data_IF_881992906769
#
_entry.id   IF_881992906769
#
_cell.length_a   1.000
_cell.length_b   1.000
_cell.length_c   1.000
_cell.angle_alpha   90.00
_cell.angle_beta   90.00
_cell.angle_gamma   90.00
#
_symmetry.space_group_name_H-M   'P 1'
#
loop_
_entity.id
_entity.type
_entity.pdbx_description
1 polymer ?
#
# COMPACT_ATOMS: atom_id res chain seq x y z
N UNK A 1 11.79 -4.04 2.78
CA UNK A 1 11.09 -4.54 2.53
C UNK A 1 10.61 -4.23 1.08
N UNK A 2 9.87 -5.43 0.93
CA UNK A 2 8.59 -5.34 -0.70
C UNK A 2 7.87 -4.60 -0.08
N UNK A 3 7.16 -4.86 -1.28
CA UNK A 3 5.66 -3.68 -0.92
C UNK A 3 4.55 -4.46 -0.59
N UNK A 4 4.57 -5.88 -1.26
CA UNK A 4 3.37 -6.77 -1.02
C UNK A 4 4.00 -6.91 0.97
N UNK A 5 5.06 -7.07 1.17
CA UNK A 5 5.07 -7.26 3.35
C UNK A 5 4.60 -6.12 3.89
N UNK A 6 5.04 -5.04 3.26
CA UNK A 6 4.50 -3.78 4.15
C UNK A 6 3.17 -3.37 3.78
N UNK A 7 2.54 -4.21 2.53
CA UNK A 7 0.90 -4.03 2.93
C UNK A 7 0.12 -4.88 3.65
N UNK A 8 0.81 -6.11 3.94
CA UNK A 8 0.23 -6.71 4.25
C UNK A 8 0.05 -6.79 5.94
N UNK A 9 1.41 -5.60 6.40
CA UNK A 9 0.66 -4.81 8.09
C UNK A 9 0.27 -4.06 8.04
N UNK A 10 -0.09 -3.10 6.64
CA UNK A 10 -0.86 -2.02 6.72
C UNK A 10 -2.16 -2.42 6.90
N UNK A 11 -2.73 -3.39 6.03
CA UNK A 11 -3.86 -4.21 5.94
C UNK A 11 -4.31 -4.78 7.35
N UNK A 12 -3.55 -5.21 8.26
CA UNK A 12 -4.00 -5.48 9.93
C UNK A 12 -3.85 -4.41 10.36
N UNK A 13 -2.79 -3.30 9.92
CA UNK A 13 -3.17 -2.05 10.79
C UNK A 13 -4.63 -1.22 11.07
N UNK A 14 -5.07 -1.07 9.88
CA UNK A 14 -6.06 -0.20 9.30
C UNK A 14 -7.17 -1.03 9.21
N UNK A 15 -7.38 -2.64 9.08
CA UNK A 15 -8.22 -3.55 8.99
C UNK A 15 -8.96 -3.05 7.28
N UNK A 16 -8.24 -3.30 6.54
CA UNK A 16 -8.20 -3.41 5.20
C UNK A 16 -8.22 -4.55 4.56
N UNK A 17 -8.41 -4.62 3.10
CA UNK A 17 -8.26 -5.69 2.00
C UNK A 17 -7.03 -5.14 1.38
N UNK A 18 -6.38 -5.52 0.93
CA UNK A 18 -5.40 -4.94 -0.06
C UNK A 18 -5.50 -6.23 -1.69
N UNK A 19 -5.36 -5.69 -2.40
CA UNK A 19 -5.68 -6.34 -3.73
C UNK A 19 -4.28 -5.72 -5.07
N UNK A 20 -3.29 -6.62 -5.17
CA UNK A 20 -2.51 -6.76 -6.45
C UNK A 20 -2.94 -6.99 -7.97
N UNK A 21 -3.26 -6.12 -8.59
CA UNK A 21 -3.29 -6.05 -9.92
C UNK A 21 -2.35 -6.14 -10.29
N UNK A 22 -0.93 -5.65 -10.39
CA UNK A 22 0.52 -5.90 -10.90
C UNK A 22 1.18 -6.75 -10.04
N UNK A 23 1.63 -8.02 -10.61
CA UNK A 23 2.48 -8.66 -9.42
C UNK A 23 4.14 -7.95 -9.65
N UNK A 24 4.46 -7.21 -10.48
CA UNK A 24 5.21 -6.72 -10.46
C UNK A 24 5.79 -5.70 -9.32
N UNK A 25 4.32 -5.19 -8.94
CA UNK A 25 4.46 -4.09 -7.83
C UNK A 25 4.79 -4.76 -6.55
N UNK A 26 4.42 -6.34 -6.25
CA UNK A 26 4.53 -6.69 -4.96
C UNK A 26 5.99 -7.16 -4.73
N UNK A 27 6.81 -7.21 -5.61
CA UNK A 27 8.40 -7.13 -5.21
C UNK A 27 9.18 -6.13 -5.35
N UNK A 28 8.51 -4.81 -5.60
CA UNK A 28 9.08 -4.05 -5.26
C UNK A 28 9.32 -3.53 -3.85
N UNK A 29 10.64 -2.85 -4.06
CA UNK A 29 11.24 -2.58 -2.57
C UNK A 29 10.69 -1.56 -2.11
N UNK A 30 10.63 -0.98 -0.87
CA UNK A 30 10.32 0.36 -0.27
C UNK A 30 11.01 0.51 0.33
N UNK A 31 11.40 1.94 0.80
CA UNK A 31 12.24 2.50 1.97
C UNK A 31 11.95 3.29 2.90
N UNK A 32 10.63 3.74 2.94
CA UNK A 32 9.41 4.23 3.85
C UNK A 32 8.90 3.52 4.99
N UNK A 33 8.27 4.06 5.76
CA UNK A 33 7.39 3.59 7.24
C UNK A 33 5.97 4.41 6.97
N UNK A 34 4.78 3.32 6.74
CA UNK A 34 3.81 4.10 7.33
C UNK A 34 3.09 4.71 8.94
N UNK A 35 2.95 5.65 8.84
CA UNK A 35 3.09 5.71 10.53
C UNK A 35 1.72 5.47 11.30
N UNK A 36 1.41 4.49 12.36
CA UNK A 36 0.68 3.91 12.72
C UNK A 36 -0.71 4.82 13.10
N UNK A 37 -0.56 5.95 13.23
CA UNK A 37 -1.17 6.83 13.49
C UNK A 37 -1.46 7.98 12.57
N UNK A 38 -0.84 7.53 11.31
CA UNK A 38 -1.86 8.15 9.53
C UNK A 38 -2.83 7.45 9.68
N UNK A 39 -3.80 8.12 8.86
CA UNK A 39 -4.91 6.87 8.03
C UNK A 39 -4.09 6.59 7.07
N UNK A 40 -4.90 5.84 6.29
CA UNK A 40 -4.89 4.21 5.17
C UNK A 40 -4.82 5.47 3.77
N UNK A 41 -5.22 6.53 3.70
CA UNK A 41 -4.82 7.94 2.69
C UNK A 41 -3.55 8.15 2.68
N UNK A 42 -2.96 8.70 4.00
CA UNK A 42 -1.93 8.87 3.61
C UNK A 42 -0.66 7.88 2.73
N UNK A 43 -1.01 6.85 3.57
CA UNK A 43 0.32 5.98 2.77
C UNK A 43 -0.37 5.29 1.58
N UNK A 44 -1.50 5.83 1.19
CA UNK A 44 -1.92 5.63 -0.89
C UNK A 44 -1.17 6.59 -1.17
N UNK A 45 -1.21 8.02 -0.31
CA UNK A 45 -0.78 9.08 -1.24
C UNK A 45 0.93 8.64 -1.24
N UNK A 46 1.56 8.43 -0.39
CA UNK A 46 2.83 7.99 -0.36
C UNK A 46 3.30 6.97 -1.37
N UNK A 47 2.41 6.24 -1.89
CA UNK A 47 2.20 5.30 -2.34
C UNK A 47 2.82 5.65 -4.32
N UNK A 48 1.78 6.68 -4.66
CA UNK A 48 1.46 7.47 -5.81
C UNK A 48 2.50 8.39 -5.83
N UNK A 49 3.25 8.53 -5.07
CA UNK A 49 4.43 9.83 -5.15
C UNK A 49 5.73 8.83 -5.83
N UNK A 50 5.52 7.89 -5.66
CA UNK A 50 6.88 6.85 -6.56
C UNK A 50 6.77 6.56 -7.57
N UNK A 51 5.44 7.21 -7.84
CA UNK A 51 5.70 6.91 -9.77
C UNK A 51 5.67 5.48 -10.11
N UNK A 52 5.49 4.89 -9.43
CA UNK A 52 5.99 2.99 -9.72
C UNK A 52 5.07 2.15 -9.48
N UNK A 53 3.95 2.96 -9.47
CA UNK A 53 2.36 2.24 -8.70
C UNK A 53 1.35 2.95 -8.68
N UNK A 54 0.29 2.67 -8.72
CA UNK A 54 -1.22 3.34 -8.78
C UNK A 54 -1.57 3.01 -7.36
N UNK A 55 -1.81 3.49 -6.56
CA UNK A 55 -2.63 3.25 -5.76
C UNK A 55 -4.20 3.18 -5.51
N UNK A 56 -4.94 3.00 -5.17
CA UNK A 56 -6.46 3.18 -4.90
C UNK A 56 -7.12 2.85 -3.43
N UNK A 57 -7.97 3.50 -3.07
CA UNK A 57 -8.50 3.16 -1.72
C UNK A 57 -10.28 3.21 -2.43
N UNK A 58 -11.09 2.07 -1.85
CA UNK A 58 -12.65 2.03 -2.33
C UNK A 58 -12.85 1.31 -1.55
N UNK A 59 -14.29 1.62 -0.25
CA UNK A 59 -14.80 0.26 0.84
C UNK A 59 -13.81 -0.37 1.29
N UNK A 60 -12.91 0.26 1.53
CA UNK A 60 -11.87 -0.38 2.67
C UNK A 60 -11.29 -1.43 2.25
N UNK A 61 -11.10 -1.03 0.64
CA UNK A 61 -9.72 -1.93 0.26
C UNK A 61 -8.87 -0.70 -0.52
N UNK A 62 -7.68 -1.69 -0.70
CA UNK A 62 -6.50 -0.91 -1.50
C UNK A 62 -6.14 -1.81 -2.51
N UNK A 63 -6.33 -0.77 -3.62
CA UNK A 63 -6.35 -1.84 -4.69
C UNK A 63 -4.82 -1.21 -5.60
N UNK A 64 -3.97 -2.01 -6.04
CA UNK A 64 -2.37 -1.44 -6.56
C UNK A 64 -2.38 -2.12 -7.83
N UNK A 65 -2.32 -0.88 -8.90
CA UNK A 65 -2.31 -1.31 -10.14
C UNK A 65 -0.80 -1.52 -10.34
#
# INVERSE_FOLDING_TARGET
ITLVDMMKEIGRWYNVDVEFRNREAMELRVHFFSDRRQDVLHTIELLNRMEKVHALYEEGKVIIE
#
